data_IF_198813548294
#
_entry.id   IF_198813548294
#
_cell.length_a   1.000
_cell.length_b   1.000
_cell.length_c   1.000
_cell.angle_alpha   90.00
_cell.angle_beta   90.00
_cell.angle_gamma   90.00
#
_symmetry.space_group_name_H-M   'P 1'
#
loop_
_entity.id
_entity.type
_entity.pdbx_description
1 polymer ?
#
# COMPACT_ATOMS: atom_id res chain seq x y z
N UNK A 1 -13.03 7.52 2.32
CA UNK A 1 -11.53 7.70 3.60
C UNK A 1 -10.70 8.62 3.22
N UNK A 2 -10.37 8.99 4.04
CA UNK A 2 -8.40 10.12 3.84
C UNK A 2 -7.63 9.27 3.88
N UNK A 3 -6.77 9.46 3.18
CA UNK A 3 -5.80 8.64 2.71
C UNK A 3 -4.34 9.48 2.76
N UNK A 4 -3.85 9.55 4.46
CA UNK A 4 -2.12 9.63 5.11
C UNK A 4 -1.08 8.71 3.97
N UNK A 5 -0.52 9.89 3.71
CA UNK A 5 1.08 9.03 2.87
C UNK A 5 2.69 9.38 3.42
N UNK A 6 3.01 8.70 4.33
CA UNK A 6 4.16 9.17 4.69
C UNK A 6 5.43 9.52 3.52
N UNK A 7 6.36 10.38 4.28
CA UNK A 7 7.12 10.98 2.80
C UNK A 7 8.12 9.50 2.21
N UNK A 8 8.28 8.14 3.35
CA UNK A 8 8.92 7.25 2.65
C UNK A 8 7.88 6.57 1.90
N UNK A 9 6.85 6.49 2.01
CA UNK A 9 5.76 5.69 1.13
C UNK A 9 6.10 6.30 -0.39
N UNK A 10 6.04 7.61 -0.37
CA UNK A 10 5.65 8.36 -1.34
C UNK A 10 6.94 8.08 -2.29
N UNK A 11 8.57 8.32 -1.95
CA UNK A 11 9.63 8.07 -2.06
C UNK A 11 9.37 6.41 -2.66
N UNK A 12 9.19 5.64 -1.94
CA UNK A 12 9.41 4.07 -2.47
C UNK A 12 8.43 4.51 -3.71
N UNK A 13 7.19 4.87 -3.97
CA UNK A 13 5.66 4.98 -4.83
C UNK A 13 7.01 5.46 -6.30
N UNK A 14 7.47 6.94 -5.98
CA UNK A 14 8.38 7.37 -6.96
C UNK A 14 9.58 7.01 -7.75
N UNK A 15 9.99 5.76 -6.62
CA UNK A 15 11.43 4.82 -6.48
C UNK A 15 11.34 3.78 -7.98
N UNK A 16 10.10 3.23 -8.18
CA UNK A 16 9.78 2.25 -8.46
C UNK A 16 9.88 2.59 -9.89
N UNK A 17 10.72 1.72 -11.03
CA UNK A 17 11.13 1.75 -12.24
C UNK A 17 9.70 1.59 -13.37
N UNK A 18 9.06 1.08 -12.65
CA UNK A 18 7.54 0.33 -13.75
C UNK A 18 6.26 0.78 -13.90
N UNK A 19 6.33 1.77 -14.62
CA UNK A 19 4.77 3.00 -14.87
C UNK A 19 3.45 1.81 -14.53
N UNK A 20 3.97 0.70 -15.17
CA UNK A 20 2.64 -0.50 -15.06
C UNK A 20 2.35 -0.78 -13.61
N UNK A 21 4.25 -0.71 -12.78
CA UNK A 21 3.89 -1.27 -11.28
C UNK A 21 2.93 -0.23 -10.48
N UNK A 22 3.59 1.28 -10.76
CA UNK A 22 2.81 2.01 -9.78
C UNK A 22 1.19 2.35 -10.26
N UNK A 23 1.22 2.00 -11.68
CA UNK A 23 -0.37 2.69 -12.05
C UNK A 23 -1.29 1.24 -11.67
N UNK A 24 -0.68 -0.07 -11.22
CA UNK A 24 -1.24 -0.94 -10.22
C UNK A 24 -1.93 -0.43 -8.81
N UNK A 25 -0.31 -0.23 -8.20
CA UNK A 25 -0.34 0.50 -6.79
C UNK A 25 -1.55 1.44 -6.53
N UNK A 26 -1.06 2.53 -7.01
CA UNK A 26 -2.28 3.56 -6.85
C UNK A 26 -3.88 3.22 -7.26
N UNK A 27 -3.77 2.15 -8.42
CA UNK A 27 -5.51 1.70 -8.64
C UNK A 27 -6.07 1.10 -7.25
N UNK A 28 -5.34 0.47 -6.29
CA UNK A 28 -5.26 -0.67 -5.36
C UNK A 28 -5.45 0.01 -4.09
N UNK A 29 -4.23 1.50 -4.24
CA UNK A 29 -4.85 2.47 -3.06
C UNK A 29 -5.84 3.09 -3.12
N UNK A 30 -6.49 3.85 -4.28
CA UNK A 30 -7.96 4.30 -5.15
C UNK A 30 -9.29 2.93 -4.45
N UNK A 31 -8.68 1.68 -4.40
CA UNK A 31 -9.75 0.99 -4.17
C UNK A 31 -9.67 0.72 -2.22
N UNK A 32 -8.68 0.61 -1.60
CA UNK A 32 -8.24 0.85 -0.42
C UNK A 32 -9.84 2.06 -0.08
N UNK A 33 -9.22 3.18 -0.71
CA UNK A 33 -10.39 4.48 -0.12
C UNK A 33 -11.68 4.66 -0.31
N UNK A 34 -12.10 3.71 -1.30
CA UNK A 34 -13.24 3.05 -1.54
C UNK A 34 -13.99 2.35 -0.43
N UNK A 35 -13.00 1.65 0.15
CA UNK A 35 -13.31 0.45 1.51
C UNK A 35 -13.16 -1.42 0.41
N UNK A 36 -12.70 -1.26 -0.25
CA UNK A 36 -12.36 -2.67 -1.02
C UNK A 36 -10.42 -2.66 -0.89
N UNK A 37 -10.48 -3.14 0.09
CA UNK A 37 -8.58 -3.15 0.66
C UNK A 37 -8.68 -4.57 -0.32
N UNK A 38 -8.70 -5.73 -0.90
CA UNK A 38 -8.92 -6.83 -1.46
C UNK A 38 -8.09 -7.70 0.02
N UNK A 39 -7.26 -8.03 -0.79
CA UNK A 39 -6.13 -9.59 -0.26
C UNK A 39 -5.19 -8.74 0.56
N UNK A 40 -6.10 -8.56 2.50
CA UNK A 40 -5.09 -7.91 3.36
C UNK A 40 -4.94 -9.11 4.39
N UNK A 41 -3.68 -9.17 4.93
CA UNK A 41 -3.51 -10.12 5.57
C UNK A 41 -2.99 -9.27 7.21
N UNK A 42 -3.81 -9.88 8.28
CA UNK A 42 -2.96 -9.12 9.05
C UNK A 42 -1.56 -9.78 9.51
N UNK A 43 -0.47 -8.13 9.52
CA UNK A 43 0.89 -9.01 10.20
C UNK A 43 1.02 -8.56 11.36
N UNK A 44 1.02 -9.16 12.38
CA UNK A 44 1.37 -9.35 13.26
C UNK A 44 -0.42 -8.13 14.44
N UNK A 45 0.28 -7.66 15.64
CA UNK A 45 -0.81 -7.18 16.36
C UNK A 45 -1.06 -5.78 15.42
N UNK A 46 -0.17 -5.26 14.87
CA UNK A 46 0.04 -3.18 14.77
C UNK A 46 -0.23 -2.70 13.12
N UNK A 47 -0.01 -3.32 12.02
CA UNK A 47 0.13 -3.07 10.54
C UNK A 47 -0.64 -4.18 9.81
N UNK A 48 -2.33 -3.99 8.95
CA UNK A 48 -2.39 -4.66 7.66
C UNK A 48 -1.03 -4.61 6.73
N UNK A 49 -1.10 -5.81 5.86
CA UNK A 49 0.21 -5.79 4.95
C UNK A 49 -0.68 -6.03 3.99
N UNK A 50 -0.90 -5.05 2.66
CA UNK A 50 -1.99 -5.30 1.61
C UNK A 50 -0.85 -6.00 0.37
N UNK A 51 -1.17 -7.21 -0.19
CA UNK A 51 -0.62 -7.57 -1.21
C UNK A 51 -0.64 -7.30 -2.36
N UNK A 52 0.43 -6.90 -3.27
CA UNK A 52 0.10 -6.31 -4.62
C UNK A 52 0.75 -7.38 -5.93
N UNK A 53 0.01 -8.69 -6.08
CA UNK A 53 0.32 -9.80 -6.92
C UNK A 53 1.03 -8.87 -8.70
N UNK A 54 1.92 -8.41 -8.21
CA UNK A 54 2.75 -7.87 -9.53
C UNK A 54 3.78 -7.48 -9.72
N UNK A 55 4.29 -8.30 -10.95
CA UNK A 55 6.41 -8.32 -10.70
C UNK A 55 6.71 -9.45 -9.89
N UNK A 56 7.85 -8.68 -9.39
CA UNK A 56 8.66 -9.23 -8.22
C UNK A 56 7.79 -9.67 -6.79
N UNK A 57 6.49 -8.93 -6.73
CA UNK A 57 5.00 -9.11 -5.83
C UNK A 57 5.21 -7.82 -4.52
N UNK A 58 4.81 -6.72 -4.90
CA UNK A 58 5.03 -5.59 -4.00
C UNK A 58 3.98 -5.72 -2.73
N UNK A 59 4.16 -5.48 -1.48
CA UNK A 59 3.76 -5.15 -0.63
C UNK A 59 4.00 -3.75 0.15
N UNK A 60 2.39 -3.53 0.37
CA UNK A 60 2.13 -2.28 1.26
C UNK A 60 1.85 -2.26 2.33
N UNK A 61 2.29 -1.63 3.46
CA UNK A 61 2.04 -1.43 4.57
C UNK A 61 1.22 -0.56 4.95
N UNK A 62 -0.15 -0.50 5.81
CA UNK A 62 -0.89 0.58 5.85
C UNK A 62 -1.57 0.25 7.42
N UNK A 63 -1.94 1.20 8.13
CA UNK A 63 -2.89 1.15 9.32
C UNK A 63 -3.86 2.17 9.06
N UNK A 64 -4.96 1.84 10.12
CA UNK A 64 -5.88 2.28 10.16
C UNK A 64 -5.80 3.52 11.37
N UNK A 65 -5.97 4.64 10.60
CA UNK A 65 -5.96 6.17 11.81
C UNK A 65 -7.46 6.56 12.02
N UNK A 66 -8.17 5.88 12.80
CA UNK A 66 -9.31 6.04 13.37
C UNK A 66 -10.58 5.20 11.88
N UNK A 67 -11.50 5.92 12.07
CA UNK A 67 -12.91 5.54 11.67
C UNK A 67 -12.94 6.17 9.91
N UNK A 68 -12.21 7.17 9.83
CA UNK A 68 -11.76 7.58 8.62
C UNK A 68 -10.62 7.46 7.49
N UNK A 69 -9.21 7.39 8.30
CA UNK A 69 -8.12 7.46 7.82
C UNK A 69 -7.04 6.29 7.63
N UNK A 70 -7.12 6.29 6.81
CA UNK A 70 -5.51 4.91 6.17
C UNK A 70 -4.17 5.58 6.48
N UNK A 71 -3.32 5.35 6.91
CA UNK A 71 -1.53 5.92 6.62
C UNK A 71 -1.25 4.74 5.94
N UNK A 72 -0.77 5.25 4.75
CA UNK A 72 0.65 4.46 4.43
C UNK A 72 1.84 4.44 4.51
N UNK A 73 2.55 3.52 5.28
CA UNK A 73 3.81 3.75 6.22
C UNK A 73 5.13 3.43 4.74
N UNK A 74 4.69 2.23 4.19
CA UNK A 74 6.36 2.55 3.59
C UNK A 74 5.89 0.84 2.12
N UNK A 75 6.45 0.75 1.55
CA UNK A 75 6.59 -0.53 0.59
C UNK A 75 7.98 -1.55 0.30
N UNK A 76 7.58 -2.44 0.30
CA UNK A 76 8.42 -3.57 -0.47
C UNK A 76 8.22 -4.16 -1.48
N UNK A 77 9.62 -5.06 -1.94
CA UNK A 77 9.28 -5.94 -3.05
C UNK A 77 9.82 -7.16 -2.42
N UNK A 78 9.36 -8.65 -2.65
CA UNK A 78 9.68 -9.79 -2.35
C UNK A 78 11.12 -9.91 -2.54
N UNK A 79 11.89 -9.17 -3.30
CA UNK A 79 13.16 -9.31 -3.66
C UNK A 79 14.13 -8.53 -2.41
N UNK A 80 13.63 -7.89 -1.58
CA UNK A 80 14.92 -7.46 -0.70
C UNK A 80 14.99 -8.68 0.46
#
# INVERSE_FOLDING_TARGET
MELIKTNLFHHWLTDLRGRKARAKIETRIRRLRLGNPGDVKPVGEVIPEMRIDYGPGYRGHFTRCGPAAVGLLYGSDKGS
#
